data_IF_559041386908
#
_entry.id   IF_559041386908
#
_cell.length_a   1.000
_cell.length_b   1.000
_cell.length_c   1.000
_cell.angle_alpha   90.00
_cell.angle_beta   90.00
_cell.angle_gamma   90.00
#
_symmetry.space_group_name_H-M   'P 1'
#
loop_
_entity.id
_entity.type
_entity.pdbx_description
1 polymer ?
#
# COMPACT_ATOMS: atom_id res chain seq x y z
N UNK A 1 13.10 0.24 7.69
CA UNK A 1 13.04 -0.87 7.63
C UNK A 1 12.01 -1.50 8.75
N UNK A 2 11.70 -2.42 8.93
CA UNK A 2 11.39 -2.92 10.86
C UNK A 2 9.87 -1.91 11.28
N UNK A 3 9.81 -0.89 10.61
CA UNK A 3 8.16 -0.32 10.92
C UNK A 3 7.37 -0.58 10.45
N UNK A 4 5.94 -0.48 11.25
CA UNK A 4 4.61 -0.84 10.50
C UNK A 4 3.94 0.08 10.22
N UNK A 5 3.77 0.43 8.41
CA UNK A 5 3.37 0.80 7.68
C UNK A 5 1.76 0.99 7.12
N UNK A 6 1.24 1.52 6.72
CA UNK A 6 -0.04 1.57 6.11
C UNK A 6 0.49 2.03 4.33
N UNK A 7 -0.16 1.17 3.51
CA UNK A 7 -0.34 1.93 1.85
C UNK A 7 -1.39 1.75 1.51
N UNK A 8 -1.68 2.05 -0.33
CA UNK A 8 -2.62 2.27 -0.66
C UNK A 8 -1.30 1.71 -2.03
N UNK A 9 -2.24 0.67 -2.78
CA UNK A 9 -1.33 0.29 -3.86
C UNK A 9 -2.57 -0.48 -4.95
N UNK A 10 -2.00 0.03 -6.20
CA UNK A 10 -2.47 -0.44 -7.46
C UNK A 10 -1.80 -1.85 -7.35
N UNK A 11 -3.06 -2.61 -7.49
CA UNK A 11 -2.44 -4.51 -7.86
C UNK A 11 -2.39 -4.20 -9.49
N UNK A 12 -1.22 -4.94 -9.51
CA UNK A 12 -0.42 -5.10 -10.92
C UNK A 12 -0.67 -6.71 -11.30
N UNK A 13 -0.42 -7.19 -10.53
CA UNK A 13 -0.40 -8.98 -10.54
C UNK A 13 -0.24 -9.63 -9.63
N UNK A 14 -1.27 -10.86 -8.99
CA UNK A 14 -1.59 -11.42 -7.81
C UNK A 14 -1.72 -12.76 -8.32
N UNK A 15 -0.53 -13.47 -7.83
CA UNK A 15 -0.34 -15.00 -8.33
C UNK A 15 -0.68 -16.14 -7.48
N UNK A 16 -1.85 -15.70 -6.91
CA UNK A 16 -2.79 -16.23 -5.74
C UNK A 16 -1.71 -17.44 -4.75
N UNK A 17 -0.36 -17.05 -4.76
CA UNK A 17 0.43 -17.53 -3.62
C UNK A 17 0.80 -16.77 -2.31
N UNK A 18 0.10 -15.52 -1.89
CA UNK A 18 0.45 -14.79 -1.37
C UNK A 18 1.41 -13.86 -1.51
N UNK A 19 1.73 -13.24 -2.64
CA UNK A 19 2.59 -12.24 -3.09
C UNK A 19 1.55 -11.49 -4.06
N UNK A 20 1.77 -10.07 -3.88
CA UNK A 20 0.88 -9.39 -4.78
C UNK A 20 2.17 -8.17 -5.51
N UNK A 21 2.38 -8.01 -6.47
CA UNK A 21 2.92 -7.20 -7.14
C UNK A 21 2.08 -5.94 -7.28
N UNK A 22 2.51 -4.68 -6.97
CA UNK A 22 1.69 -3.40 -7.23
C UNK A 22 2.41 -2.39 -7.56
N UNK A 23 1.95 -0.93 -7.42
CA UNK A 23 2.20 0.41 -7.63
C UNK A 23 2.07 0.99 -6.85
N UNK A 24 2.50 1.71 -5.44
CA UNK A 24 2.76 2.60 -4.68
C UNK A 24 1.97 4.06 -5.55
N UNK A 25 1.25 4.94 -4.66
CA UNK A 25 0.82 6.20 -4.88
C UNK A 25 1.73 7.16 -5.40
N UNK A 26 3.45 6.54 -4.88
CA UNK A 26 4.23 7.25 -6.18
C UNK A 26 4.81 6.51 -6.80
N UNK A 27 4.53 6.23 -7.87
CA UNK A 27 4.72 5.11 -8.91
C UNK A 27 5.86 3.97 -8.88
N UNK A 28 6.37 3.75 -7.51
CA UNK A 28 7.55 2.78 -7.06
C UNK A 28 6.35 1.41 -6.86
N UNK A 29 7.23 0.65 -8.09
CA UNK A 29 7.05 -0.61 -7.91
C UNK A 29 7.05 -1.45 -6.57
N UNK A 30 6.14 -1.95 -5.69
CA UNK A 30 6.14 -2.84 -4.59
C UNK A 30 5.82 -4.28 -4.38
N UNK A 31 6.16 -5.17 -3.88
CA UNK A 31 6.03 -6.49 -3.50
C UNK A 31 5.02 -6.43 -2.09
N UNK A 32 4.25 -7.04 -2.01
CA UNK A 32 3.57 -7.57 -0.76
C UNK A 32 2.82 -8.78 -0.69
N UNK A 33 3.35 -9.12 0.37
CA UNK A 33 3.69 -10.53 0.83
C UNK A 33 2.37 -10.56 2.22
N UNK A 34 1.74 -11.69 2.02
CA UNK A 34 0.93 -12.44 2.95
C UNK A 34 0.02 -12.98 2.48
N UNK A 35 -1.03 -13.14 3.02
CA UNK A 35 -2.81 -13.80 2.19
C UNK A 35 -3.57 -12.66 2.07
N UNK A 36 -3.85 -12.50 1.05
CA UNK A 36 -4.87 -11.22 0.31
C UNK A 36 -6.20 -12.00 0.31
N UNK A 37 -7.09 -11.44 0.89
CA UNK A 37 -8.76 -11.96 0.16
C UNK A 37 -8.49 -11.90 -0.93
N UNK A 38 -9.30 -13.05 -1.21
CA UNK A 38 -9.74 -12.64 -2.52
C UNK A 38 -11.50 -12.25 -2.88
N UNK A 39 -11.89 -11.49 -4.21
CA UNK A 39 -10.78 -11.06 -5.64
C UNK A 39 -10.71 -9.57 -4.54
N UNK A 40 -9.17 -9.37 -5.36
CA UNK A 40 -8.89 -7.94 -5.26
C UNK A 40 -9.76 -6.88 -6.00
N UNK A 41 -9.57 -5.51 -5.42
CA UNK A 41 -10.40 -4.29 -6.32
C UNK A 41 -8.71 -3.99 -7.24
N UNK A 42 -9.18 -2.60 -7.83
CA UNK A 42 -7.47 -2.51 -8.48
C UNK A 42 -6.68 -1.68 -7.96
N UNK A 43 -7.18 -0.97 -6.63
CA UNK A 43 -6.63 -0.41 -5.28
C UNK A 43 -6.63 -1.11 -4.29
N UNK A 44 -6.10 -1.66 -3.16
CA UNK A 44 -5.78 -2.27 -1.72
C UNK A 44 -5.00 -1.63 -0.88
N UNK A 45 -5.74 -1.45 0.39
CA UNK A 45 -4.97 -0.78 1.25
C UNK A 45 -4.77 -2.10 2.21
N UNK A 46 -3.05 -1.91 2.55
CA UNK A 46 -2.14 -2.71 2.89
C UNK A 46 -1.90 -2.24 4.27
N UNK A 47 -1.87 -3.15 5.45
CA UNK A 47 -0.70 -2.64 6.68
C UNK A 47 -0.40 -3.96 7.29
N UNK A 48 0.94 -3.21 7.71
CA UNK A 48 2.11 -4.51 7.74
C UNK A 48 3.39 -4.07 8.13
N UNK A 49 4.56 -4.56 7.84
CA UNK A 49 5.65 -4.26 8.41
C UNK A 49 6.74 -3.94 7.16
N UNK A 50 7.45 -2.94 6.68
CA UNK A 50 8.19 -2.93 5.89
C UNK A 50 9.56 -3.64 6.00
N UNK A 51 9.23 -4.50 5.31
CA UNK A 51 10.44 -5.64 5.20
C UNK A 51 12.01 -5.34 4.84
N UNK A 52 12.05 -4.46 3.41
CA UNK A 52 12.69 -3.92 2.56
C UNK A 52 12.44 -2.53 1.96
N UNK A 53 12.92 -2.06 1.61
CA UNK A 53 12.40 -0.43 0.76
C UNK A 53 11.35 -0.49 -0.33
N UNK A 54 11.15 -1.71 -0.83
CA UNK A 54 9.65 -2.34 -1.76
C UNK A 54 9.26 -3.43 -1.18
N UNK A 55 9.07 -3.55 -0.38
CA UNK A 55 8.40 -4.69 0.31
C UNK A 55 7.60 -4.67 1.53
N UNK A 56 6.34 -5.19 1.84
CA UNK A 56 5.96 -5.16 2.56
C UNK A 56 4.59 -6.28 3.52
N UNK A 57 5.68 -6.85 4.51
CA UNK A 57 4.55 -7.63 4.93
C UNK A 57 3.35 -7.53 5.68
N UNK A 58 2.51 -7.80 4.70
CA UNK A 58 0.93 -7.89 5.15
C UNK A 58 0.47 -8.25 6.05
N UNK A 59 -0.23 -7.65 6.98
CA UNK A 59 -0.82 -8.70 8.21
C UNK A 59 -2.35 -8.24 7.98
N UNK A 60 -3.20 -6.84 7.12
CA UNK A 60 -4.48 -6.61 7.23
C UNK A 60 -4.27 -6.01 5.77
N UNK A 61 -5.04 -6.83 5.39
CA UNK A 61 -5.75 -6.02 3.32
C UNK A 61 -6.77 -5.17 3.63
N UNK A 62 -7.51 -4.54 2.74
CA UNK A 62 -8.94 -4.52 2.50
C UNK A 62 -8.60 -3.44 1.06
N UNK A 63 -10.22 -3.89 0.84
CA UNK A 63 -10.28 -3.70 -1.10
C UNK A 63 -10.87 -1.66 -1.16
N UNK A 64 -10.11 -1.66 -1.82
CA UNK A 64 -9.89 -0.10 -1.44
C UNK A 64 -10.66 0.86 -2.35
N UNK A 65 -10.93 -0.05 -3.53
CA UNK A 65 -11.92 0.03 -4.53
C UNK A 65 -11.38 0.04 -5.96
N UNK A 66 -12.12 0.59 -7.23
CA UNK A 66 -11.48 0.68 -8.69
C UNK A 66 -11.11 1.90 -8.95
N UNK A 67 -11.42 2.99 -8.24
CA UNK A 67 -11.28 4.35 -8.62
C UNK A 67 -10.30 5.37 -7.42
N UNK A 68 -9.24 5.57 -7.98
CA UNK A 68 -8.13 6.11 -7.04
C UNK A 68 -7.57 7.26 -7.59
N UNK A 69 -8.02 8.39 -7.53
CA UNK A 69 -6.70 9.80 -7.76
C UNK A 69 -5.54 9.98 -6.86
N UNK A 70 -4.60 8.94 -7.65
CA UNK A 70 -3.10 8.72 -6.85
C UNK A 70 -1.98 9.83 -6.69
N UNK A 71 -2.71 10.90 -7.58
CA UNK A 71 -1.43 12.16 -7.27
C UNK A 71 -2.01 12.94 -5.57
N UNK A 72 -3.28 12.90 -5.93
CA UNK A 72 -3.99 14.13 -4.71
C UNK A 72 -3.68 12.88 -3.60
N UNK A 73 -3.92 11.99 -3.55
CA UNK A 73 -3.72 10.21 -2.45
C UNK A 73 -1.85 10.49 -1.88
N UNK A 74 -1.33 10.64 -2.84
CA UNK A 74 0.27 10.83 -2.41
C UNK A 74 0.23 11.95 -1.69
N UNK A 75 -0.52 13.15 -2.34
CA UNK A 75 0.01 14.46 -1.24
C UNK A 75 -0.45 14.61 -0.47
N UNK A 76 -1.65 13.77 0.21
CA UNK A 76 -1.61 13.81 1.41
C UNK A 76 -1.07 12.71 2.51
N UNK A 77 -0.39 11.55 1.92
CA UNK A 77 0.57 11.11 2.26
C UNK A 77 1.45 11.95 2.86
N UNK A 78 2.34 12.97 1.67
CA UNK A 78 3.29 13.75 2.07
C UNK A 78 2.79 14.60 3.06
N UNK A 79 2.05 15.26 3.18
CA UNK A 79 1.88 15.77 4.24
C UNK A 79 1.86 15.74 5.80
N UNK A 80 1.01 14.33 5.37
CA UNK A 80 1.13 13.31 7.02
C UNK A 80 2.41 12.87 7.83
N UNK A 81 3.82 13.00 6.42
CA UNK A 81 5.06 12.52 6.91
C UNK A 81 5.85 13.92 6.93
N UNK A 82 5.73 14.99 6.53
CA UNK A 82 6.36 15.92 6.33
C UNK A 82 6.22 17.10 7.60
N UNK A 83 5.98 18.26 7.17
CA UNK A 83 6.18 19.39 8.21
C UNK A 83 4.33 19.57 8.95
N UNK A 84 3.72 18.77 8.23
CA UNK A 84 2.38 18.79 8.91
C UNK A 84 2.21 17.76 9.89
N UNK A 85 3.02 16.65 9.68
CA UNK A 85 2.71 15.67 10.60
C UNK A 85 2.18 15.61 11.88
N UNK A 86 2.27 16.81 12.81
CA UNK A 86 1.57 17.10 14.01
C UNK A 86 0.07 17.29 13.68
N UNK A 87 -0.74 17.77 12.55
CA UNK A 87 -2.11 17.16 12.18
C UNK A 87 -2.94 16.18 12.18
N UNK A 88 -2.09 15.13 12.15
CA UNK A 88 -2.27 13.66 11.49
C UNK A 88 -1.75 12.94 13.02
N UNK A 89 -2.80 12.33 13.53
CA UNK A 89 -2.71 11.67 14.68
C UNK A 89 -2.81 10.23 14.10
#
# INVERSE_FOLDING_TARGET
MGRRVRAVIQVMRSDGSGTVNGRSTDDQQIVVKGNPPGPLTTFVEVIGIADSNQSIRAEIWSNFGDTLDTYSYNRICMLANGDYKHLFI
#
